data_IF_514537316017
#
_entry.id   IF_514537316017
#
_cell.length_a   1.000
_cell.length_b   1.000
_cell.length_c   1.000
_cell.angle_alpha   90.00
_cell.angle_beta   90.00
_cell.angle_gamma   90.00
#
_symmetry.space_group_name_H-M   'P 1'
#
loop_
_entity.id
_entity.type
_entity.pdbx_description
1 polymer ?
#
# COMPACT_ATOMS: atom_id res chain seq x y z
N UNK A 1 30.46 -44.60 45.27
CA UNK A 1 30.00 -43.32 45.16
C UNK A 1 30.54 -42.56 43.82
N UNK A 2 30.11 -42.04 43.20
CA UNK A 2 30.53 -41.25 42.06
C UNK A 2 29.67 -40.69 41.42
N UNK A 3 28.78 -39.47 41.51
CA UNK A 3 27.37 -38.54 40.78
C UNK A 3 28.40 -37.93 39.89
N UNK A 4 27.03 -37.24 38.93
CA UNK A 4 27.18 -36.77 37.37
C UNK A 4 27.55 -37.37 35.98
N UNK A 5 26.52 -37.06 34.97
CA UNK A 5 26.87 -36.14 34.95
C UNK A 5 25.25 -35.53 33.86
N UNK A 6 24.38 -35.20 34.32
CA UNK A 6 23.44 -34.67 34.02
C UNK A 6 23.26 -32.95 33.40
N UNK A 7 23.23 -32.41 32.27
CA UNK A 7 23.23 -30.99 31.94
C UNK A 7 24.68 -30.91 30.56
N UNK A 8 23.51 -31.36 29.54
CA UNK A 8 24.68 -30.35 28.46
C UNK A 8 23.51 -30.51 26.63
N UNK A 9 22.20 -30.45 26.99
CA UNK A 9 21.44 -30.25 25.77
C UNK A 9 20.55 -29.70 26.03
N UNK A 10 20.43 -28.13 26.48
CA UNK A 10 19.56 -27.24 26.47
C UNK A 10 19.54 -26.10 25.67
N UNK A 11 20.82 -25.97 25.10
CA UNK A 11 21.83 -25.05 24.53
C UNK A 11 21.64 -24.41 23.04
N UNK A 12 20.77 -25.58 22.51
CA UNK A 12 20.40 -25.47 20.84
C UNK A 12 19.58 -25.11 20.23
N UNK A 13 18.42 -24.76 21.29
CA UNK A 13 16.99 -24.23 20.16
C UNK A 13 16.87 -22.51 20.59
N UNK A 14 17.57 -21.88 21.11
CA UNK A 14 17.58 -20.33 21.27
C UNK A 14 18.04 -19.79 20.01
N UNK A 15 19.20 -20.16 19.20
CA UNK A 15 19.84 -19.73 17.90
C UNK A 15 18.72 -19.88 16.87
N UNK A 16 18.05 -20.86 16.55
CA UNK A 16 17.15 -20.77 15.61
C UNK A 16 15.77 -20.21 15.01
N UNK A 17 15.41 -19.42 16.54
CA UNK A 17 14.27 -18.57 15.83
C UNK A 17 14.92 -17.80 15.59
N UNK A 18 15.93 -16.75 16.00
CA UNK A 18 16.03 -15.27 15.80
C UNK A 18 16.49 -15.34 14.32
N UNK A 19 17.09 -16.47 13.47
CA UNK A 19 17.26 -16.57 12.51
C UNK A 19 15.88 -16.62 11.50
N UNK A 20 15.31 -17.46 12.02
CA UNK A 20 13.36 -17.51 11.36
C UNK A 20 12.84 -16.27 11.06
N UNK A 21 12.87 -15.46 12.08
CA UNK A 21 11.71 -14.14 12.40
C UNK A 21 12.78 -13.09 11.55
N UNK A 22 13.99 -12.98 11.19
CA UNK A 22 14.57 -11.80 10.53
C UNK A 22 13.94 -12.03 9.07
N UNK A 23 13.96 -13.87 8.60
CA UNK A 23 13.43 -14.08 7.26
C UNK A 23 12.14 -13.56 7.12
N UNK A 24 11.22 -13.74 7.90
CA UNK A 24 9.58 -13.84 7.66
C UNK A 24 9.89 -12.45 7.61
N UNK A 25 10.03 -11.61 8.39
CA UNK A 25 10.12 -10.10 8.44
C UNK A 25 10.71 -9.72 7.06
N UNK A 26 11.48 -10.22 6.05
CA UNK A 26 12.59 -9.53 5.03
C UNK A 26 11.78 -10.13 3.56
N UNK A 27 10.74 -11.39 3.93
CA UNK A 27 9.62 -11.56 3.40
C UNK A 27 8.59 -10.70 2.99
N UNK A 28 8.14 -10.17 4.45
CA UNK A 28 7.28 -9.09 4.92
C UNK A 28 7.05 -8.11 3.87
N UNK A 29 8.35 -7.57 4.00
CA UNK A 29 8.93 -6.67 3.19
C UNK A 29 8.71 -6.21 1.98
N UNK A 30 9.22 -7.58 0.85
CA UNK A 30 8.98 -7.08 -0.04
C UNK A 30 7.97 -7.96 -1.04
N UNK A 31 6.97 -8.60 -0.32
CA UNK A 31 5.88 -8.56 -0.74
C UNK A 31 5.37 -7.13 -0.66
N UNK A 32 5.59 -6.81 0.54
CA UNK A 32 4.88 -5.74 0.58
C UNK A 32 5.36 -4.33 -0.23
N UNK A 33 6.73 -4.10 -0.82
CA UNK A 33 7.33 -3.63 -1.82
C UNK A 33 6.80 -3.52 -3.24
N UNK A 34 6.89 -4.87 -3.62
CA UNK A 34 5.95 -5.94 -4.77
C UNK A 34 4.75 -4.62 -4.84
N UNK A 35 4.35 -5.49 -4.23
CA UNK A 35 2.74 -5.22 -4.14
C UNK A 35 2.40 -3.26 -4.74
N UNK A 36 3.13 -2.47 -3.55
CA UNK A 36 2.96 -0.96 -4.04
C UNK A 36 3.29 -0.99 -5.11
N UNK A 37 4.60 -1.12 -5.67
CA UNK A 37 5.27 -0.75 -7.65
C UNK A 37 4.21 -1.40 -8.21
N UNK A 38 3.43 -3.03 -8.26
CA UNK A 38 2.28 -3.50 -8.68
C UNK A 38 0.89 -2.30 -9.07
N UNK A 39 0.24 -1.73 -7.71
CA UNK A 39 -0.81 -0.74 -7.88
C UNK A 39 -0.47 0.36 -8.20
N UNK A 40 1.18 1.03 -8.63
CA UNK A 40 1.28 2.35 -8.96
C UNK A 40 1.46 2.25 -10.54
N UNK A 41 2.04 1.48 -10.68
CA UNK A 41 2.48 0.64 -12.47
C UNK A 41 0.73 0.20 -12.71
N UNK A 42 0.22 -0.38 -12.06
CA UNK A 42 -1.69 -0.55 -13.31
C UNK A 42 -2.75 0.65 -12.77
N UNK A 43 -2.85 0.82 -14.27
CA UNK A 43 -3.90 1.86 -14.81
C UNK A 43 -5.00 1.31 -14.50
N UNK A 44 -5.92 2.20 -14.30
CA UNK A 44 -7.90 1.60 -14.14
C UNK A 44 -8.14 3.12 -14.43
N UNK A 45 -9.80 2.99 -14.81
CA UNK A 45 -10.61 3.62 -15.19
C UNK A 45 -12.19 3.43 -14.80
N UNK A 46 -13.09 3.95 -14.45
CA UNK A 46 -14.49 3.62 -13.95
C UNK A 46 -15.15 4.93 -13.76
N UNK A 47 -16.66 4.30 -13.40
CA UNK A 47 -17.35 5.02 -12.71
C UNK A 47 -17.95 4.82 -11.31
N UNK A 48 -17.44 5.60 -10.61
CA UNK A 48 -17.68 4.88 -9.00
C UNK A 48 -19.66 4.60 -9.08
N UNK A 49 -20.00 3.20 -8.79
CA UNK A 49 -20.76 3.36 -8.60
C UNK A 49 -21.29 2.79 -7.19
N UNK A 50 -20.34 2.57 -6.31
CA UNK A 50 -20.55 2.31 -4.46
C UNK A 50 -18.67 3.03 -3.84
N UNK A 51 -19.37 2.90 -2.38
CA UNK A 51 -18.47 3.15 -1.74
C UNK A 51 -18.93 2.60 -0.57
N UNK A 52 -18.02 1.79 0.19
CA UNK A 52 -17.80 0.79 1.50
C UNK A 52 -17.09 0.48 2.37
N UNK A 53 -16.72 0.22 3.31
CA UNK A 53 -15.74 -0.45 4.44
C UNK A 53 -16.81 -1.64 4.82
N UNK A 54 -15.29 -2.53 5.31
CA UNK A 54 -15.26 -3.95 5.86
C UNK A 54 -15.56 -3.70 7.19
N UNK A 55 -15.33 -3.19 7.65
CA UNK A 55 -15.76 -2.65 8.98
C UNK A 55 -16.96 -1.89 9.32
N UNK A 56 -18.01 -2.17 10.34
CA UNK A 56 -19.07 -1.63 10.68
C UNK A 56 -18.72 -0.64 11.03
N UNK A 57 -19.84 0.78 11.12
CA UNK A 57 -19.62 2.00 11.63
C UNK A 57 -18.20 2.65 11.27
N UNK A 58 -17.75 2.50 10.26
CA UNK A 58 -16.24 3.26 9.91
C UNK A 58 -16.68 3.81 8.58
N UNK A 59 -16.15 5.05 8.13
CA UNK A 59 -16.69 5.80 6.45
C UNK A 59 -16.01 4.50 5.91
N UNK A 60 -16.33 4.64 4.77
CA UNK A 60 -16.09 4.02 3.66
C UNK A 60 -14.46 4.53 3.08
N UNK A 61 -13.91 3.48 2.66
CA UNK A 61 -12.57 3.21 2.27
C UNK A 61 -12.46 2.53 1.45
N UNK A 62 -13.05 2.13 0.82
CA UNK A 62 -13.33 1.46 -0.66
C UNK A 62 -14.06 1.63 -1.66
N UNK A 63 -13.96 1.84 -2.94
CA UNK A 63 -14.13 2.50 -3.79
C UNK A 63 -14.56 1.03 -5.10
N UNK A 64 -15.84 0.97 -5.33
CA UNK A 64 -16.42 -0.06 -6.87
C UNK A 64 -16.61 1.39 -7.78
N UNK A 65 -16.00 0.29 -8.70
CA UNK A 65 -16.26 1.05 -10.30
C UNK A 65 -17.14 0.07 -11.00
N UNK A 66 -17.89 0.63 -11.62
CA UNK A 66 -18.40 0.07 -12.98
C UNK A 66 -17.81 -1.19 -14.12
N UNK A 67 -16.87 -1.28 -13.86
CA UNK A 67 -15.41 -1.93 -14.64
C UNK A 67 -15.70 -3.17 -13.39
N UNK A 68 -16.20 -3.72 -12.00
CA UNK A 68 -16.08 -4.27 -11.15
C UNK A 68 -15.08 -3.80 -10.51
N UNK A 69 -14.23 -3.43 -10.63
CA UNK A 69 -12.75 -2.78 -9.82
C UNK A 69 -13.42 -2.51 -8.37
N UNK A 70 -12.54 -3.12 -7.34
CA UNK A 70 -12.79 -2.47 -5.80
C UNK A 70 -11.07 -1.90 -5.86
N UNK A 71 -11.29 -0.24 -5.26
CA UNK A 71 -9.75 0.50 -5.53
C UNK A 71 -9.71 0.90 -3.93
N UNK A 72 -9.03 1.01 -3.10
CA UNK A 72 -8.17 1.37 -1.48
C UNK A 72 -7.57 2.33 -1.63
N UNK A 73 -7.82 3.46 -1.99
CA UNK A 73 -6.87 4.57 -1.63
C UNK A 73 -6.75 4.47 -0.30
N UNK A 74 -5.21 4.82 -0.28
CA UNK A 74 -4.70 5.50 0.97
C UNK A 74 -4.78 6.82 1.69
N UNK A 75 -4.67 7.93 0.64
CA UNK A 75 -5.18 9.07 0.78
C UNK A 75 -6.55 9.14 1.39
N UNK A 76 -7.04 9.73 2.18
CA UNK A 76 -8.12 10.03 2.99
C UNK A 76 -9.21 10.71 2.29
N UNK A 77 -8.14 12.05 1.62
CA UNK A 77 -9.06 12.55 1.18
C UNK A 77 -10.13 12.94 -0.42
N UNK A 78 -9.26 11.56 -0.66
CA UNK A 78 -9.82 10.90 -2.23
C UNK A 78 -11.64 10.46 -1.69
N UNK A 79 -11.37 9.77 -0.34
CA UNK A 79 -12.59 9.53 0.59
C UNK A 79 -13.47 10.32 0.82
N UNK A 80 -13.13 12.36 0.86
CA UNK A 80 -14.17 12.92 0.97
C UNK A 80 -14.44 13.64 -0.19
N UNK A 81 -14.16 13.71 -1.35
CA UNK A 81 -14.64 14.21 -2.58
C UNK A 81 -15.01 13.87 -3.27
N UNK A 82 -15.40 12.19 -3.49
CA UNK A 82 -15.47 11.14 -4.29
C UNK A 82 -16.86 10.90 -4.23
N UNK A 83 -17.70 11.00 -5.13
CA UNK A 83 -19.13 10.50 -4.84
C UNK A 83 -19.61 9.50 -5.93
N UNK A 84 -20.98 9.13 -5.73
CA UNK A 84 -21.21 8.15 -6.44
C UNK A 84 -21.68 8.68 -7.62
N UNK A 85 -21.57 8.15 -8.96
CA UNK A 85 -21.71 8.55 -10.34
C UNK A 85 -20.47 9.54 -11.02
N UNK A 86 -19.10 10.06 -10.03
CA UNK A 86 -18.36 10.42 -10.64
C UNK A 86 -17.11 9.52 -11.57
N UNK A 87 -16.60 10.52 -12.43
CA UNK A 87 -15.61 9.03 -13.16
C UNK A 87 -14.43 9.40 -12.78
N UNK A 88 -13.59 8.15 -12.58
CA UNK A 88 -12.30 8.14 -12.07
C UNK A 88 -11.13 7.75 -13.10
N UNK A 89 -9.80 8.02 -12.93
CA UNK A 89 -8.47 7.78 -13.98
C UNK A 89 -7.62 7.28 -13.34
N UNK A 90 -6.93 6.30 -12.60
CA UNK A 90 -4.84 6.81 -13.25
C UNK A 90 -4.56 5.92 -14.33
N UNK A 91 -3.43 6.83 -14.53
CA UNK A 91 -3.10 6.74 -15.41
C UNK A 91 -1.77 5.23 -15.26
N UNK A 92 -0.82 4.81 -15.95
CA UNK A 92 0.21 3.75 -15.90
C UNK A 92 1.20 4.71 -15.02
N UNK A 93 1.96 3.71 -14.34
CA UNK A 93 2.91 4.50 -14.06
C UNK A 93 2.67 5.50 -13.18
N UNK A 94 1.98 5.94 -12.76
CA UNK A 94 1.32 6.99 -12.00
C UNK A 94 1.00 6.71 -10.47
N UNK A 95 0.67 7.90 -9.56
CA UNK A 95 0.64 7.67 -8.17
C UNK A 95 -0.49 9.09 -8.00
N UNK A 96 -0.84 9.52 -9.04
CA UNK A 96 -2.17 10.59 -8.70
C UNK A 96 -3.21 9.17 -9.62
N UNK A 97 -4.85 9.90 -8.87
CA UNK A 97 -5.60 9.81 -9.05
C UNK A 97 -6.59 10.67 -9.50
N UNK A 98 -7.14 11.03 -10.43
CA UNK A 98 -8.00 12.28 -11.71
C UNK A 98 -9.52 11.55 -11.18
N UNK A 99 -10.10 12.29 -10.21
CA UNK A 99 -11.33 12.32 -10.46
C UNK A 99 -12.34 13.75 -11.08
N UNK A 100 -12.98 13.68 -12.07
CA UNK A 100 -13.92 14.37 -12.84
C UNK A 100 -15.26 14.25 -11.74
N UNK A 101 -15.37 15.21 -11.31
CA UNK A 101 -16.83 15.25 -10.33
C UNK A 101 -18.04 15.45 -11.63
N UNK A 102 -18.76 15.27 -11.57
CA UNK A 102 -20.21 15.45 -12.69
C UNK A 102 -20.66 16.48 -11.73
N UNK A 103 -21.05 16.77 -10.69
CA UNK A 103 -21.67 17.87 -10.04
C UNK A 103 -21.26 18.97 -10.11
N UNK A 104 -19.97 19.25 -10.42
CA UNK A 104 -19.10 20.88 -10.21
C UNK A 104 -18.60 20.79 -11.64
N UNK A 105 -18.26 19.88 -12.29
CA UNK A 105 -17.80 19.63 -13.37
C UNK A 105 -16.44 19.75 -13.52
N UNK A 106 -15.68 19.64 -12.29
CA UNK A 106 -13.94 20.04 -12.02
C UNK A 106 -13.29 18.52 -12.19
N UNK A 107 -11.95 19.17 -12.24
CA UNK A 107 -11.21 17.97 -12.12
C UNK A 107 -10.29 17.95 -11.10
N UNK A 108 -10.31 16.95 -9.96
CA UNK A 108 -9.20 17.01 -8.90
C UNK A 108 -8.42 16.10 -8.98
N UNK A 109 -7.48 16.76 -9.10
CA UNK A 109 -5.87 15.73 -8.59
C UNK A 109 -5.58 15.49 -7.04
N UNK A 110 -5.31 13.78 -6.93
CA UNK A 110 -5.13 13.68 -5.81
C UNK A 110 -3.87 12.72 -5.97
N UNK A 111 -3.04 12.26 -4.69
CA UNK A 111 -2.37 11.29 -4.79
C UNK A 111 -3.29 9.95 -4.26
N UNK A 112 -2.87 8.76 -4.94
CA UNK A 112 -3.63 7.39 -4.29
C UNK A 112 -3.35 6.55 -3.30
N UNK A 113 -1.67 6.34 -3.70
CA UNK A 113 -0.88 5.63 -2.87
C UNK A 113 -0.08 6.39 -2.07
N UNK A 114 -0.32 6.22 -0.68
CA UNK A 114 1.20 6.82 0.37
C UNK A 114 2.42 5.82 0.31
N UNK A 115 3.40 6.52 0.15
CA UNK A 115 4.74 5.66 -0.47
C UNK A 115 5.60 5.72 1.04
N UNK A 116 5.40 4.44 1.79
CA UNK A 116 6.21 4.49 3.32
C UNK A 116 7.63 4.97 2.80
N UNK A 117 8.41 5.69 3.78
CA UNK A 117 9.77 5.43 3.75
C UNK A 117 10.85 5.10 3.26
N UNK A 118 10.87 3.39 4.06
CA UNK A 118 11.25 2.55 4.10
C UNK A 118 11.52 2.12 2.60
N UNK A 119 10.03 1.86 1.96
CA UNK A 119 10.35 2.22 0.58
C UNK A 119 11.02 2.69 -0.56
N UNK A 120 10.76 4.31 -0.42
CA UNK A 120 11.61 5.34 -0.69
C UNK A 120 12.67 5.12 -0.48
N UNK A 121 13.32 4.94 0.42
CA UNK A 121 14.94 4.93 0.88
C UNK A 121 15.88 3.66 0.53
N UNK A 122 14.97 2.65 0.14
CA UNK A 122 15.33 1.33 -0.77
C UNK A 122 16.17 1.40 -2.13
N UNK A 123 17.43 1.18 -2.11
CA UNK A 123 17.88 0.46 -3.42
C UNK A 123 17.32 0.86 -4.78
N UNK A 124 16.40 -0.71 -4.75
CA UNK A 124 15.55 -1.47 -5.55
C UNK A 124 14.11 -0.43 -5.61
N UNK A 125 14.05 0.58 -5.28
CA UNK A 125 12.85 1.59 -5.71
C UNK A 125 13.31 2.03 -7.08
N UNK A 126 12.32 2.54 -7.84
CA UNK A 126 12.69 2.88 -8.92
C UNK A 126 12.79 4.19 -9.00
N UNK A 127 14.47 4.47 -9.21
CA UNK A 127 14.79 5.84 -9.60
C UNK A 127 13.94 7.42 -10.48
N UNK A 128 13.70 6.65 -11.66
CA UNK A 128 12.47 7.49 -12.25
C UNK A 128 11.30 7.99 -11.28
N UNK A 129 10.93 7.30 -9.85
CA UNK A 129 9.95 7.84 -9.06
C UNK A 129 10.19 8.27 -7.96
N UNK A 130 11.64 8.53 -7.46
CA UNK A 130 12.00 9.03 -6.40
C UNK A 130 11.66 10.30 -6.57
N UNK A 131 11.81 11.58 -7.51
CA UNK A 131 11.65 13.38 -7.58
C UNK A 131 10.33 12.85 -8.37
N UNK A 132 9.53 11.80 -8.87
CA UNK A 132 8.22 12.13 -9.87
C UNK A 132 7.13 12.73 -8.81
N UNK A 133 6.95 12.55 -7.46
CA UNK A 133 5.49 12.96 -6.81
C UNK A 133 6.33 13.42 -5.42
N UNK A 134 5.17 13.94 -4.94
CA UNK A 134 5.99 15.39 -3.98
C UNK A 134 5.74 13.91 -2.50
N UNK A 135 5.58 12.92 -2.42
CA UNK A 135 4.85 11.97 -1.37
C UNK A 135 5.77 11.29 -1.65
N UNK A 136 6.46 10.71 -2.92
CA UNK A 136 7.76 10.02 -3.47
C UNK A 136 8.93 10.85 -3.04
N UNK A 137 9.16 12.61 -2.63
CA UNK A 137 10.38 12.95 -2.12
C UNK A 137 10.74 12.65 -0.83
N UNK A 138 11.61 12.23 -0.63
CA UNK A 138 12.57 12.23 0.57
C UNK A 138 12.29 13.62 1.44
N UNK A 139 11.88 14.11 2.53
CA UNK A 139 12.24 15.32 3.26
C UNK A 139 13.37 14.83 3.96
N UNK A 140 14.38 15.25 3.36
CA UNK A 140 15.72 16.16 3.91
C UNK A 140 15.47 16.49 5.22
#
# INVERSE_FOLDING_TARGET
MKRFLAITFVGFLFTSCNGFFNKLDELSYDKGRERLIENIKKPFNGIVIDTFSYRKNLRATDIVLNSGDTIFPTNGQVMKVIQIGDSIYKKKSDNYLYIYSRNNNQIEKLWFLKIPQKYRDDERFPEEWRTKWMESTVKD
#
